data_IF_993884847541
#
_entry.id   IF_993884847541
#
_cell.length_a   1.000
_cell.length_b   1.000
_cell.length_c   1.000
_cell.angle_alpha   90.00
_cell.angle_beta   90.00
_cell.angle_gamma   90.00
#
_symmetry.space_group_name_H-M   'P 1'
#
loop_
_entity.id
_entity.type
_entity.pdbx_description
1 polymer ?
#
# COMPACT_ATOMS: atom_id res chain seq x y z
N UNK A 1 20.56 -2.47 9.46
CA UNK A 1 20.11 -1.70 8.60
C UNK A 1 18.67 -1.19 8.36
N UNK A 2 18.28 -0.21 8.50
CA UNK A 2 17.07 0.42 7.72
C UNK A 2 16.17 -0.12 6.56
N UNK A 3 15.58 -0.65 6.55
CA UNK A 3 14.80 -1.08 5.11
C UNK A 3 14.47 -0.21 4.91
N UNK A 4 14.12 -0.27 3.22
CA UNK A 4 13.58 0.84 2.57
C UNK A 4 12.39 0.57 1.82
N UNK A 5 11.08 1.65 1.90
CA UNK A 5 10.11 1.31 1.18
C UNK A 5 9.90 1.38 -0.45
N UNK A 6 9.56 0.46 -1.06
CA UNK A 6 9.22 0.90 -2.50
C UNK A 6 8.05 0.59 -2.95
N UNK A 7 7.26 1.80 -3.75
CA UNK A 7 6.34 2.04 -4.61
C UNK A 7 6.13 0.48 -5.81
N UNK A 8 5.59 -0.27 -5.98
CA UNK A 8 5.60 -0.97 -7.17
C UNK A 8 4.42 -0.46 -8.10
N UNK A 9 4.49 0.35 -8.80
CA UNK A 9 4.20 0.71 -9.71
C UNK A 9 3.74 -0.57 -10.87
N UNK A 10 2.66 -0.65 -11.69
CA UNK A 10 1.95 -1.54 -12.60
C UNK A 10 0.93 -0.97 -13.26
N UNK A 11 0.49 -1.88 -14.27
CA UNK A 11 -0.96 -1.56 -15.49
C UNK A 11 -1.58 -2.30 -14.96
N UNK A 12 -2.77 -1.89 -14.53
CA UNK A 12 -4.23 -2.61 -14.03
C UNK A 12 -4.13 -3.95 -15.05
N UNK A 13 -3.84 -4.45 -16.42
CA UNK A 13 -3.62 -5.51 -16.92
C UNK A 13 -2.85 -6.08 -16.31
N UNK A 14 -1.71 -5.90 -15.58
CA UNK A 14 -0.80 -6.68 -14.93
C UNK A 14 -1.24 -7.29 -13.61
N UNK A 15 -2.33 -6.70 -13.12
CA UNK A 15 -2.76 -7.32 -12.20
C UNK A 15 -2.84 -8.92 -11.39
N UNK A 16 -2.54 -9.84 -12.67
CA UNK A 16 -2.26 -11.41 -12.05
C UNK A 16 -0.62 -11.77 -11.43
N UNK A 17 0.34 -10.35 -11.67
CA UNK A 17 1.34 -10.72 -11.30
C UNK A 17 2.09 -9.89 -10.09
N UNK A 18 0.95 -9.63 -9.60
CA UNK A 18 0.86 -8.47 -8.34
C UNK A 18 2.01 -9.37 -7.55
N UNK A 19 1.72 -10.10 -6.80
CA UNK A 19 2.26 -11.04 -5.92
C UNK A 19 4.30 -11.79 -6.74
N UNK A 20 3.97 -11.24 -7.96
CA UNK A 20 5.16 -11.79 -8.05
C UNK A 20 6.48 -10.10 -8.32
N UNK A 21 5.51 -9.32 -8.29
CA UNK A 21 6.49 -7.99 -7.85
C UNK A 21 6.54 -7.58 -6.38
N UNK A 22 5.51 -7.92 -5.09
CA UNK A 22 5.90 -8.15 -4.15
C UNK A 22 6.96 -8.62 -3.44
N UNK A 23 6.75 -10.11 -4.37
CA UNK A 23 8.44 -10.99 -3.89
C UNK A 23 9.45 -10.73 -4.17
N UNK A 24 9.43 -10.32 -5.13
CA UNK A 24 10.67 -9.59 -6.05
C UNK A 24 11.47 -8.30 -5.09
N UNK A 25 10.52 -7.65 -4.22
CA UNK A 25 11.15 -6.17 -3.55
C UNK A 25 11.70 -6.98 -2.01
N UNK A 26 10.46 -8.02 -2.01
CA UNK A 26 10.60 -8.95 -0.22
C UNK A 26 12.08 -9.50 -0.41
N UNK A 27 12.63 -10.08 -1.65
CA UNK A 27 13.74 -10.84 -1.86
C UNK A 27 14.66 -9.49 -2.41
N UNK A 28 15.04 -8.34 -2.56
CA UNK A 28 15.89 -7.92 -2.43
C UNK A 28 15.85 -7.16 -0.96
N UNK A 29 14.89 -7.31 -0.50
CA UNK A 29 15.63 -6.94 1.07
C UNK A 29 14.77 -5.47 1.31
N UNK A 30 13.64 -4.95 0.52
CA UNK A 30 12.57 -3.68 0.61
C UNK A 30 11.70 -4.32 0.66
N UNK A 31 10.57 -3.15 1.41
CA UNK A 31 9.34 -3.36 1.58
C UNK A 31 8.10 -2.37 0.81
N UNK A 32 7.44 -3.92 0.22
CA UNK A 32 6.54 -3.60 -0.86
C UNK A 32 5.88 -2.27 -0.71
N UNK A 33 5.17 -1.51 -0.90
CA UNK A 33 4.13 -0.73 -1.32
C UNK A 33 3.43 -1.01 -2.40
N UNK A 34 2.56 -2.20 -2.57
CA UNK A 34 2.17 -2.17 -3.57
C UNK A 34 0.55 -1.07 -4.18
N UNK A 35 -0.08 -0.84 -4.89
CA UNK A 35 -1.13 0.04 -4.64
C UNK A 35 -2.33 -1.25 -4.64
N UNK A 36 -2.48 -1.82 -4.91
CA UNK A 36 -3.74 -2.82 -4.46
C UNK A 36 -3.46 -3.63 -3.73
N UNK A 37 -2.59 -4.10 -3.44
CA UNK A 37 -2.37 -4.55 -1.43
C UNK A 37 -2.97 -3.60 -0.66
N UNK A 38 -2.22 -2.30 -0.98
CA UNK A 38 -2.14 -1.39 0.12
C UNK A 38 -3.96 -0.65 0.11
N UNK A 39 -4.43 -0.49 -1.08
CA UNK A 39 -5.94 0.59 -1.28
C UNK A 39 -6.41 -0.76 -1.62
N UNK A 40 -6.70 -1.72 -2.20
CA UNK A 40 -7.91 -2.43 -2.30
C UNK A 40 -8.68 -1.65 -3.50
N UNK A 41 -8.42 -2.05 -5.01
CA UNK A 41 -8.95 -1.35 -5.85
C UNK A 41 -11.12 -0.66 -5.89
N UNK A 42 -11.20 -2.11 -5.18
CA UNK A 42 -12.79 -1.89 -4.98
C UNK A 42 -13.38 -0.93 -3.96
N UNK A 43 -12.43 -1.34 -2.98
CA UNK A 43 -13.12 -0.98 -1.70
C UNK A 43 -12.54 0.84 -1.66
N UNK A 44 -11.25 1.60 -2.36
CA UNK A 44 -10.89 2.18 -2.68
C UNK A 44 -11.89 3.44 -3.27
N UNK A 45 -11.92 2.98 -4.44
CA UNK A 45 -13.34 2.93 -5.32
C UNK A 45 -14.55 3.47 -5.30
N UNK A 46 -15.04 2.55 -4.36
CA UNK A 46 -16.73 2.59 -3.84
C UNK A 46 -16.74 3.46 -2.63
N UNK A 47 -15.11 3.64 -1.60
CA UNK A 47 -15.14 4.95 -0.47
C UNK A 47 -15.18 6.70 -1.23
N UNK A 48 -14.89 6.06 -2.36
CA UNK A 48 -14.77 7.58 -3.02
C UNK A 48 -15.82 7.96 -3.99
N UNK A 49 -17.24 7.03 -3.68
CA UNK A 49 -18.24 7.53 -5.02
C UNK A 49 -17.78 6.99 -6.32
N UNK A 50 -16.94 6.38 -6.80
CA UNK A 50 -16.38 6.01 -8.36
C UNK A 50 -15.58 7.20 -8.82
N UNK A 51 -14.90 8.51 -7.90
CA UNK A 51 -14.38 9.47 -8.53
C UNK A 51 -13.06 9.26 -8.35
N UNK A 52 -12.39 8.52 -9.94
CA UNK A 52 -11.44 8.76 -10.35
C UNK A 52 -10.50 8.86 -10.05
N UNK A 53 -10.00 10.56 -10.00
CA UNK A 53 -9.07 11.93 -9.11
C UNK A 53 -8.93 11.40 -7.53
N UNK A 54 -9.76 10.91 -7.05
CA UNK A 54 -9.90 11.01 -5.58
C UNK A 54 -9.14 9.66 -5.14
N UNK A 55 -9.03 8.39 -6.19
CA UNK A 55 -8.36 6.70 -5.83
C UNK A 55 -6.79 6.96 -6.08
N UNK A 56 -6.80 7.95 -7.52
CA UNK A 56 -5.58 8.47 -7.88
C UNK A 56 -4.86 8.99 -7.02
N UNK A 57 -5.57 10.09 -6.48
CA UNK A 57 -4.76 10.79 -5.03
C UNK A 57 -4.42 9.88 -3.78
N UNK A 58 -4.70 8.71 -3.47
CA UNK A 58 -4.37 7.70 -2.65
C UNK A 58 -3.20 6.88 -3.04
N UNK A 59 -3.50 6.73 -4.30
CA UNK A 59 -2.36 6.31 -5.06
C UNK A 59 -0.63 6.83 -4.97
N UNK A 60 -1.16 8.39 -5.25
CA UNK A 60 -0.22 9.39 -5.43
C UNK A 60 0.38 9.75 -3.79
N UNK A 61 -0.02 9.28 -2.71
CA UNK A 61 -0.23 9.56 -1.42
C UNK A 61 0.95 8.25 -0.95
N UNK A 62 0.48 7.33 -1.87
CA UNK A 62 1.63 6.18 -1.10
C UNK A 62 3.10 6.13 -2.69
N UNK A 63 3.04 6.65 -3.29
CA UNK A 63 3.91 7.01 -4.49
C UNK A 63 5.13 7.85 -3.59
N UNK A 64 4.59 8.86 -2.63
CA UNK A 64 5.13 9.80 -2.12
C UNK A 64 5.79 9.74 -0.62
N UNK A 65 5.35 8.46 -0.17
CA UNK A 65 5.30 7.74 1.27
C UNK A 65 7.09 6.78 0.89
N UNK A 66 6.98 6.61 -0.46
CA UNK A 66 7.97 5.24 -0.92
C UNK A 66 9.47 6.16 -0.82
N UNK A 67 10.22 5.08 -0.83
CA UNK A 67 11.68 5.53 -0.78
C UNK A 67 12.54 5.66 -2.38
N UNK A 68 11.71 4.48 -2.89
CA UNK A 68 12.08 4.42 -4.32
C UNK A 68 10.66 3.84 -5.24
N UNK A 69 10.67 4.25 -6.55
CA UNK A 69 9.43 4.06 -7.44
C UNK A 69 10.03 3.20 -8.05
N UNK A 70 9.52 1.79 -8.51
CA UNK A 70 9.55 0.74 -9.03
C UNK A 70 8.46 0.25 -10.28
N UNK A 71 9.19 0.36 -11.36
CA UNK A 71 8.14 0.21 -12.34
C UNK A 71 7.88 -1.05 -12.89
N UNK A 72 6.79 -1.86 -13.08
CA UNK A 72 6.71 -3.35 -13.60
C UNK A 72 6.33 -3.13 -15.20
N UNK A 73 7.23 -2.99 -16.17
CA UNK A 73 6.60 -3.88 -17.57
C UNK A 73 6.66 -4.84 -18.31
N UNK A 74 6.54 -4.70 -19.30
CA UNK A 74 7.01 -5.96 -20.25
C UNK A 74 8.53 -6.28 -20.64
N UNK A 75 9.25 -5.31 -20.85
CA UNK A 75 10.28 -4.88 -21.06
C UNK A 75 10.98 -3.63 -20.17
N UNK A 76 12.31 -3.96 -19.67
CA UNK A 76 13.31 -2.75 -19.23
C UNK A 76 12.89 -1.66 -20.01
N UNK A 77 13.22 -1.72 -21.59
CA UNK A 77 13.36 -0.92 -22.65
C UNK A 77 11.63 -0.09 -22.60
N UNK A 78 11.22 0.28 -21.61
CA UNK A 78 10.26 0.81 -22.00
C UNK A 78 10.18 2.36 -22.97
N UNK A 79 9.07 2.44 -24.00
CA UNK A 79 8.62 2.91 -24.14
C UNK A 79 7.69 4.06 -23.59
N UNK A 80 7.94 5.74 -23.01
CA UNK A 80 6.93 6.24 -21.88
C UNK A 80 5.53 6.08 -22.72
N UNK A 81 5.30 5.95 -23.84
CA UNK A 81 4.22 6.17 -24.55
C UNK A 81 3.41 5.23 -24.71
N UNK A 82 3.36 4.28 -24.29
CA UNK A 82 2.95 2.60 -24.03
C UNK A 82 2.68 2.23 -22.16
N UNK A 83 3.16 3.13 -21.60
CA UNK A 83 2.57 3.12 -20.31
C UNK A 83 0.87 3.69 -20.15
N UNK A 84 0.00 3.42 -19.72
CA UNK A 84 -1.38 3.95 -19.15
C UNK A 84 -0.87 4.98 -18.16
N UNK A 85 -2.06 5.64 -17.99
CA UNK A 85 -1.97 7.71 -17.65
C UNK A 85 -1.76 7.22 -16.05
N UNK A 86 -2.54 5.98 -15.66
CA UNK A 86 -2.17 6.28 -14.16
C UNK A 86 -0.99 6.02 -14.04
N UNK A 87 -0.08 5.21 -14.34
CA UNK A 87 1.67 5.15 -14.58
C UNK A 87 2.60 6.23 -14.46
N UNK A 88 1.64 7.00 -15.89
CA UNK A 88 2.76 8.28 -16.25
C UNK A 88 2.09 9.47 -14.96
N UNK A 89 1.16 9.42 -14.42
CA UNK A 89 1.14 10.47 -13.20
C UNK A 89 2.04 9.96 -12.17
N UNK A 90 2.25 8.80 -12.15
CA UNK A 90 2.71 8.49 -10.96
C UNK A 90 4.37 8.88 -11.18
N UNK A 91 4.95 8.43 -12.39
CA UNK A 91 6.57 8.66 -12.71
C UNK A 91 6.68 10.16 -12.89
N UNK A 92 5.70 11.13 -13.29
CA UNK A 92 5.63 12.80 -13.22
C UNK A 92 5.79 13.25 -12.03
N UNK A 93 4.97 13.03 -10.56
CA UNK A 93 5.12 13.30 -9.74
C UNK A 93 6.18 12.56 -8.75
N UNK A 94 6.72 11.75 -8.77
CA UNK A 94 8.46 10.76 -8.30
C UNK A 94 9.12 12.04 -9.23
N UNK A 95 9.24 11.98 -10.87
CA UNK A 95 10.42 12.91 -11.15
C UNK A 95 10.39 14.74 -10.27
N UNK A 96 9.13 15.12 -10.68
CA UNK A 96 9.15 16.61 -10.04
C UNK A 96 9.52 16.75 -8.38
N UNK A 97 9.51 15.92 -8.00
CA UNK A 97 9.08 15.91 -5.94
C UNK A 97 10.39 15.12 -5.32
N UNK A 98 10.48 13.79 -6.18
CA UNK A 98 11.96 12.81 -5.38
C UNK A 98 13.28 13.11 -6.07
N UNK A 99 13.35 12.07 -6.81
CA UNK A 99 14.42 11.81 -7.95
C UNK A 99 14.07 11.60 -9.67
N UNK A 100 15.21 12.09 -10.30
CA UNK A 100 14.64 11.53 -12.06
C UNK A 100 14.78 10.05 -11.97
N UNK A 101 15.00 9.39 -11.18
CA UNK A 101 15.60 8.05 -11.23
C UNK A 101 14.79 7.39 -10.88
N UNK A 102 13.98 6.35 -11.58
CA UNK A 102 12.70 4.96 -11.49
C UNK A 102 13.96 4.02 -11.62
N UNK A 103 13.31 2.79 -11.13
CA UNK A 103 13.78 1.19 -11.22
C UNK A 103 12.67 0.60 -12.09
N UNK A 104 13.13 -0.07 -12.95
CA UNK A 104 12.32 -0.76 -14.24
C UNK A 104 12.44 -2.05 -14.55
N UNK A 105 11.34 -3.06 -13.66
CA UNK A 105 11.44 -4.36 -14.23
C UNK A 105 10.88 -5.23 -15.36
N UNK A 106 11.31 -6.18 -15.72
CA UNK A 106 10.19 -7.12 -17.13
C UNK A 106 9.97 -7.42 -16.20
N UNK A 107 8.46 -8.15 -16.38
CA UNK A 107 7.21 -8.56 -15.51
C UNK A 107 7.85 -10.34 -15.68
N UNK A 108 8.51 -10.58 -17.40
CA UNK A 108 8.64 -12.07 -18.03
C UNK A 108 10.07 -12.31 -17.16
N UNK A 109 10.92 -10.76 -16.61
CA UNK A 109 12.04 -11.72 -15.89
C UNK A 109 11.88 -11.83 -14.44
N UNK A 110 11.39 -11.16 -13.78
CA UNK A 110 10.54 -11.39 -12.80
C UNK A 110 10.08 -12.51 -12.40
N UNK A 111 9.36 -12.90 -13.09
CA UNK A 111 8.71 -14.22 -13.07
C UNK A 111 9.25 -15.44 -13.30
N UNK A 112 10.39 -15.26 -14.04
CA UNK A 112 11.41 -16.29 -14.55
C UNK A 112 12.57 -16.46 -13.06
N UNK A 113 12.80 -15.29 -12.66
CA UNK A 113 13.94 -15.11 -11.65
C UNK A 113 13.09 -16.19 -9.85
N UNK A 114 12.01 -15.77 -10.08
CA UNK A 114 11.11 -16.56 -8.84
C UNK A 114 11.50 -18.16 -9.24
N UNK A 115 10.87 -18.51 -10.24
CA UNK A 115 10.70 -19.67 -10.56
C UNK A 115 11.94 -21.17 -10.75
N UNK A 116 13.29 -20.00 -10.78
CA UNK A 116 14.19 -21.37 -10.97
C UNK A 116 15.04 -21.36 -9.36
N UNK A 117 14.62 -20.45 -8.13
CA UNK A 117 15.18 -20.35 -7.21
C UNK A 117 16.28 -19.79 -7.33
N UNK A 118 16.72 -19.18 -8.33
CA UNK A 118 18.26 -18.60 -8.37
C UNK A 118 18.39 -17.02 -7.80
N UNK A 119 18.34 -17.08 -6.66
CA UNK A 119 18.03 -16.36 -5.66
C UNK A 119 19.00 -14.86 -6.04
N UNK A 120 20.02 -15.31 -7.11
CA UNK A 120 20.75 -13.97 -7.43
C UNK A 120 19.36 -12.66 -7.89
N UNK A 121 19.42 -11.89 -7.03
CA UNK A 121 17.93 -11.11 -6.85
C UNK A 121 18.04 -10.51 -8.29
N UNK A 122 17.31 -10.35 -9.43
CA UNK A 122 17.08 -9.50 -10.39
C UNK A 122 16.63 -8.28 -9.82
N UNK A 123 17.70 -7.21 -10.14
CA UNK A 123 17.95 -5.90 -9.53
C UNK A 123 16.95 -4.65 -10.46
N UNK A 124 16.47 -5.59 -11.56
CA UNK A 124 16.05 -4.42 -12.78
C UNK A 124 16.86 -3.21 -12.94
N UNK A 125 16.36 -2.19 -14.26
CA UNK A 125 17.41 -1.47 -14.37
C UNK A 125 16.87 0.21 -14.07
N UNK A 126 18.18 0.52 -13.97
CA UNK A 126 17.71 2.24 -13.19
C UNK A 126 17.76 3.12 -14.65
N UNK A 127 16.37 3.75 -14.65
CA UNK A 127 16.19 4.78 -15.99
C UNK A 127 16.23 6.22 -15.51
N UNK A 128 16.66 6.69 -16.24
CA UNK A 128 16.92 8.14 -15.32
C UNK A 128 15.56 8.29 -16.84
N UNK A 129 14.39 9.41 -15.98
CA UNK A 129 12.88 9.93 -17.01
C UNK A 129 13.52 11.69 -17.20
N UNK A 130 12.84 11.67 -18.14
CA UNK A 130 12.88 13.38 -18.07
C UNK A 130 11.48 13.84 -18.52
N UNK A 131 11.48 15.24 -17.27
CA UNK A 131 9.86 15.43 -17.49
C UNK A 131 9.31 15.71 -18.78
N UNK A 132 9.70 16.43 -19.58
CA UNK A 132 8.88 17.38 -20.49
C UNK A 132 8.58 15.35 -21.08
N UNK A 133 9.31 14.77 -21.33
CA UNK A 133 8.90 13.60 -22.25
C UNK A 133 7.70 12.89 -21.57
N UNK A 134 6.86 12.98 -20.38
CA UNK A 134 6.20 12.64 -19.59
C UNK A 134 4.94 13.22 -19.98
N UNK A 135 5.37 14.58 -19.88
CA UNK A 135 4.28 15.88 -20.46
C UNK A 135 4.12 15.59 -21.53
N UNK A 136 4.55 15.66 -22.64
CA UNK A 136 4.05 15.66 -24.06
C UNK A 136 3.72 14.06 -24.47
N UNK A 137 4.02 12.79 -23.51
CA UNK A 137 3.25 11.68 -23.52
C UNK A 137 1.72 11.75 -23.28
N UNK A 138 1.87 12.80 -21.93
CA UNK A 138 0.01 12.59 -21.22
C UNK A 138 -0.49 13.58 -22.26
N UNK A 139 0.05 14.86 -22.85
CA UNK A 139 -0.40 15.71 -23.67
C UNK A 139 -1.06 15.01 -24.75
N UNK A 140 -0.18 14.20 -25.50
CA UNK A 140 -0.39 12.96 -26.65
C UNK A 140 -1.83 12.61 -26.74
N UNK A 141 -1.71 11.83 -25.63
CA UNK A 141 -3.24 11.16 -24.85
C UNK A 141 -4.27 11.85 -24.53
N UNK A 142 -4.39 13.20 -24.81
CA UNK A 142 -5.42 13.91 -24.57
C UNK A 142 -5.71 13.73 -23.20
N UNK A 143 -5.09 13.65 -21.98
CA UNK A 143 -5.14 13.89 -20.60
C UNK A 143 -4.87 15.58 -20.32
N UNK A 144 -5.32 16.49 -20.98
CA UNK A 144 -4.98 17.64 -20.72
C UNK A 144 -5.64 17.90 -18.94
N UNK A 145 -6.62 17.38 -18.23
CA UNK A 145 -7.17 17.58 -17.02
C UNK A 145 -5.97 17.19 -15.92
N UNK A 146 -5.28 15.94 -16.78
CA UNK A 146 -4.31 15.57 -15.11
C UNK A 146 -3.28 16.79 -15.24
N UNK A 147 -2.54 17.75 -15.83
CA UNK A 147 -2.06 18.69 -15.77
C UNK A 147 -1.91 19.35 -14.82
N UNK A 148 -3.76 19.65 -14.96
CA UNK A 148 -4.18 20.78 -13.80
C UNK A 148 -4.13 19.98 -12.47
N UNK A 149 -4.52 19.29 -12.40
CA UNK A 149 -4.86 17.67 -11.14
C UNK A 149 -3.21 17.75 -10.49
N UNK A 150 -2.31 17.94 -11.06
CA UNK A 150 -1.15 17.42 -10.85
C UNK A 150 -0.32 18.43 -9.78
N UNK A 151 -0.76 19.67 -10.43
CA UNK A 151 -0.08 20.71 -10.05
C UNK A 151 -0.95 21.29 -8.48
N UNK A 152 -2.29 21.33 -8.47
CA UNK A 152 -3.17 21.10 -7.00
C UNK A 152 -3.00 19.53 -6.48
N UNK A 153 -2.50 18.50 -6.61
CA UNK A 153 -2.17 17.24 -5.48
C UNK A 153 -1.60 17.43 -4.56
N UNK A 154 -0.13 18.27 -5.11
CA UNK A 154 1.52 18.14 -4.16
C UNK A 154 0.95 18.33 -3.15
N UNK A 155 0.08 19.49 -2.73
CA UNK A 155 -0.61 20.58 -1.61
C UNK A 155 -1.89 19.71 -1.01
N UNK A 156 -2.51 18.42 -0.97
CA UNK A 156 -3.53 17.63 -1.04
C UNK A 156 -3.97 16.70 -0.81
N UNK A 157 -2.48 15.69 -1.04
CA UNK A 157 -2.08 14.42 -0.48
C UNK A 157 -2.88 14.07 0.44
N UNK A 158 -3.47 12.67 0.61
CA UNK A 158 -3.76 12.57 2.16
C UNK A 158 -2.52 11.55 3.09
N UNK A 159 -2.97 12.05 4.09
CA UNK A 159 -2.10 11.64 5.37
C UNK A 159 -1.98 9.93 5.16
N UNK A 160 -1.19 8.74 5.49
CA UNK A 160 -1.38 7.45 5.41
C UNK A 160 -1.55 7.47 6.72
N UNK A 161 -2.00 5.88 7.11
CA UNK A 161 -2.47 5.91 8.47
C UNK A 161 -1.92 4.55 8.43
N UNK A 162 -1.02 3.69 9.36
CA UNK A 162 -0.74 2.67 9.16
C UNK A 162 -2.00 1.64 10.45
N UNK A 163 -2.25 0.69 9.68
CA UNK A 163 -3.29 -0.10 10.53
C UNK A 163 -2.57 -1.10 11.34
N UNK A 164 -2.87 -0.97 12.64
CA UNK A 164 -2.14 -1.76 13.27
C UNK A 164 -3.80 -2.70 14.20
N UNK A 165 -4.14 -3.67 13.57
CA UNK A 165 -5.19 -4.83 14.31
C UNK A 165 -4.87 -6.18 14.22
N UNK A 166 -5.48 -6.56 15.31
CA UNK A 166 -4.90 -7.94 15.83
C UNK A 166 -4.80 -8.76 14.91
N UNK A 167 -4.13 -10.29 14.59
CA UNK A 167 -4.60 -11.23 13.69
C UNK A 167 -5.71 -11.81 13.40
N UNK A 168 -7.13 -12.08 14.97
CA UNK A 168 -7.61 -12.64 15.38
C UNK A 168 -8.78 -11.80 14.33
N UNK A 169 -8.67 -10.66 14.87
CA UNK A 169 -9.91 -9.15 14.38
C UNK A 169 -9.42 -8.62 12.63
N UNK A 170 -8.10 -9.19 11.86
CA UNK A 170 -7.78 -8.84 10.66
C UNK A 170 -9.16 -9.19 9.73
N UNK A 171 -9.95 -10.58 10.06
CA UNK A 171 -10.87 -10.35 8.95
C UNK A 171 -12.02 -9.38 8.84
N UNK A 172 -12.19 -8.13 9.34
CA UNK A 172 -12.58 -6.90 9.66
C UNK A 172 -11.87 -5.95 9.46
N UNK A 173 -10.76 -5.98 8.75
CA UNK A 173 -10.20 -4.81 8.01
C UNK A 173 -10.75 -3.88 7.02
N UNK A 174 -11.71 -4.44 6.33
CA UNK A 174 -12.29 -3.70 5.20
C UNK A 174 -12.77 -2.56 5.69
N UNK A 175 -13.75 -3.03 6.84
CA UNK A 175 -14.68 -2.10 7.43
C UNK A 175 -13.67 -0.35 7.85
N UNK A 176 -12.16 -1.17 8.33
CA UNK A 176 -10.82 -0.26 9.03
C UNK A 176 -10.83 0.92 8.00
N UNK A 177 -10.15 -0.13 6.94
CA UNK A 177 -10.15 0.71 5.65
C UNK A 177 -10.95 1.14 4.94
N UNK A 178 -12.67 1.25 5.10
CA UNK A 178 -13.41 1.96 4.52
C UNK A 178 -13.36 3.22 5.19
N UNK A 179 -13.23 2.98 6.83
CA UNK A 179 -13.60 4.40 7.55
C UNK A 179 -12.18 5.14 7.27
N UNK A 180 -11.11 4.82 7.15
CA UNK A 180 -10.09 5.20 6.49
C UNK A 180 -9.82 6.48 5.87
N UNK A 181 -10.44 6.00 4.64
CA UNK A 181 -11.06 6.82 3.32
C UNK A 181 -12.24 7.82 3.90
N UNK A 182 -13.34 7.55 4.26
CA UNK A 182 -14.53 8.49 4.90
C UNK A 182 -13.64 9.45 5.43
N UNK A 183 -12.20 9.31 6.23
CA UNK A 183 -12.08 10.49 6.85
C UNK A 183 -10.78 10.97 6.49
N UNK A 184 -10.61 10.56 5.06
CA UNK A 184 -9.10 11.49 4.00
C UNK A 184 -8.21 11.17 4.39
N UNK A 185 -7.89 10.01 4.61
CA UNK A 185 -6.48 9.10 5.15
C UNK A 185 -6.61 8.06 4.22
N UNK A 186 -4.99 7.35 4.28
CA UNK A 186 -4.95 6.45 3.23
C UNK A 186 -4.26 5.15 3.74
N UNK A 187 -5.30 4.11 4.56
CA UNK A 187 -4.90 2.97 5.00
C UNK A 187 -3.25 2.12 4.33
N UNK A 188 -2.63 1.43 4.94
CA UNK A 188 -1.91 0.92 4.74
C UNK A 188 -2.08 -0.16 6.19
N UNK A 189 -2.08 -1.51 5.50
CA UNK A 189 -2.00 -3.11 6.64
C UNK A 189 -0.90 -3.97 6.16
N UNK A 190 -0.28 -4.04 6.98
CA UNK A 190 0.98 -5.00 6.94
C UNK A 190 0.72 -6.20 6.51
N UNK A 191 -0.49 -6.55 6.82
CA UNK A 191 -1.00 -7.97 6.62
C UNK A 191 -1.46 -8.29 5.16
N UNK A 192 -1.94 -7.25 4.51
CA UNK A 192 -2.10 -7.52 3.06
C UNK A 192 -0.69 -7.32 2.24
N UNK A 193 0.17 -6.45 2.60
CA UNK A 193 1.35 -6.03 2.38
C UNK A 193 2.07 -6.76 1.93
N UNK A 194 2.44 -7.71 2.93
CA UNK A 194 3.86 -8.78 3.31
C UNK A 194 2.94 -9.36 4.64
N UNK A 195 2.39 -10.49 4.46
CA UNK A 195 1.66 -11.67 4.94
C UNK A 195 2.89 -12.10 5.25
N UNK A 196 2.97 -12.23 7.01
CA UNK A 196 4.35 -12.87 7.66
C UNK A 196 5.28 -13.73 6.92
N UNK A 197 3.61 -15.30 6.64
CA UNK A 197 4.22 -16.64 5.97
C UNK A 197 5.40 -16.17 4.37
N UNK A 198 5.34 -14.88 3.97
CA UNK A 198 5.89 -14.66 2.21
C UNK A 198 7.95 -14.52 3.05
N UNK A 199 7.99 -14.06 4.62
CA UNK A 199 9.06 -14.47 4.91
C UNK A 199 9.98 -15.42 5.56
N UNK A 200 9.02 -16.47 5.96
CA UNK A 200 9.28 -17.96 6.43
C UNK A 200 10.45 -18.51 5.56
N UNK A 201 10.69 -18.39 4.39
CA UNK A 201 11.63 -19.13 3.32
C UNK A 201 13.02 -17.96 3.74
N UNK A 202 13.18 -17.02 4.05
CA UNK A 202 14.49 -16.65 4.50
C UNK A 202 14.72 -17.26 5.86
N UNK A 203 16.31 -16.96 5.48
CA UNK A 203 17.08 -17.58 7.01
C UNK A 203 17.04 -17.00 8.33
N UNK A 204 16.56 -15.78 8.14
CA UNK A 204 15.96 -14.41 9.18
C UNK A 204 14.62 -13.83 9.33
N UNK A 205 13.68 -14.93 8.61
CA UNK A 205 12.38 -14.32 9.04
C UNK A 205 11.84 -13.61 9.67
N UNK A 206 11.94 -13.68 10.80
CA UNK A 206 11.10 -13.33 11.92
C UNK A 206 11.85 -11.19 12.29
N UNK A 207 13.13 -11.58 12.21
CA UNK A 207 13.55 -9.91 12.35
C UNK A 207 13.52 -9.21 11.03
N UNK A 208 13.54 -9.84 9.96
CA UNK A 208 13.07 -9.31 8.59
C UNK A 208 11.38 -8.62 8.63
N UNK A 209 10.80 -9.79 8.84
CA UNK A 209 9.13 -9.43 9.09
C UNK A 209 9.54 -7.82 10.07
N UNK A 210 9.72 -7.86 11.35
CA UNK A 210 9.82 -6.79 11.92
C UNK A 210 10.18 -5.58 11.55
N UNK A 211 11.46 -6.01 11.02
CA UNK A 211 12.36 -4.54 10.16
C UNK A 211 11.39 -3.68 9.08
N UNK A 212 10.41 -4.71 7.99
CA UNK A 212 9.75 -4.43 7.59
C UNK A 212 8.40 -3.37 8.60
N UNK A 213 8.00 -3.80 9.51
CA UNK A 213 6.95 -3.46 9.84
C UNK A 213 6.89 -2.62 10.48
N UNK A 214 8.19 -1.98 11.00
CA UNK A 214 8.85 -0.78 11.71
C UNK A 214 9.14 0.44 10.64
N UNK A 215 9.55 0.30 9.14
CA UNK A 215 9.71 0.45 7.93
C UNK A 215 8.20 1.25 7.72
N UNK A 216 7.37 0.53 7.25
CA UNK A 216 5.81 0.92 7.24
C UNK A 216 5.33 1.47 8.24
N UNK A 217 5.56 1.54 9.78
CA UNK A 217 5.29 2.61 10.62
C UNK A 217 5.91 3.37 9.96
N UNK A 218 7.11 3.95 9.82
CA UNK A 218 7.84 4.91 9.26
C UNK A 218 7.38 5.91 8.95
N UNK A 219 6.91 5.38 7.20
CA UNK A 219 6.23 6.42 6.36
C UNK A 219 4.79 6.41 6.74
N UNK A 220 3.89 6.23 7.57
CA UNK A 220 2.72 6.29 7.99
C UNK A 220 2.87 7.98 8.85
N UNK A 221 2.00 8.36 8.62
CA UNK A 221 1.46 10.08 9.34
C UNK A 221 1.23 9.52 10.62
N UNK A 222 0.29 8.70 10.85
CA UNK A 222 -0.68 8.15 12.15
C UNK A 222 -0.31 6.59 11.93
N UNK A 223 -0.21 6.11 13.22
CA UNK A 223 -0.90 4.75 13.53
C UNK A 223 -2.12 4.28 14.32
N UNK A 224 -2.82 3.97 13.60
CA UNK A 224 -4.64 3.20 14.21
C UNK A 224 -4.41 2.24 14.96
N UNK A 225 -4.55 1.89 15.85
CA UNK A 225 -4.35 1.25 16.76
C UNK A 225 -5.44 0.30 17.05
N UNK A 226 -6.12 -0.60 16.50
CA UNK A 226 -8.20 -1.00 16.63
C UNK A 226 -7.91 -1.73 17.22
N UNK A 227 -8.77 -1.57 18.11
CA UNK A 227 -9.65 -2.67 19.13
C UNK A 227 -10.83 -2.94 19.12
N UNK A 228 -11.27 -3.85 19.53
CA UNK A 228 -12.65 -4.54 19.56
C UNK A 228 -13.69 -4.94 21.29
N UNK A 229 -12.61 -4.02 22.43
CA UNK A 229 -13.31 -4.14 23.92
C UNK A 229 -12.44 -3.37 24.24
N UNK A 230 -12.96 -3.07 25.82
CA UNK A 230 -12.01 -2.16 26.72
C UNK A 230 -11.37 -3.26 27.44
N UNK A 231 -11.19 -4.15 27.38
CA UNK A 231 -9.87 -4.83 27.88
C UNK A 231 -8.61 -4.72 26.75
N UNK A 232 -8.76 -5.18 25.37
CA UNK A 232 -8.59 -4.74 24.36
C UNK A 232 -7.58 -3.50 23.91
N UNK A 233 -8.35 -2.53 24.68
CA UNK A 233 -8.13 -1.09 24.57
C UNK A 233 -6.83 -0.90 25.43
N UNK A 234 -7.12 -1.22 26.80
CA UNK A 234 -5.97 -1.45 27.46
C UNK A 234 -5.23 -1.69 27.37
N UNK A 235 -4.60 -3.05 27.15
CA UNK A 235 -4.03 -3.90 26.32
C UNK A 235 -3.12 -2.75 24.94
N UNK A 236 -3.80 -2.30 24.53
CA UNK A 236 -3.08 -1.66 23.01
C UNK A 236 -3.01 -0.37 24.06
N UNK A 237 -2.91 0.39 24.77
CA UNK A 237 -2.63 1.59 25.41
C UNK A 237 -1.31 0.98 26.25
N UNK A 238 -0.98 0.06 26.98
CA UNK A 238 0.08 -0.26 27.41
C UNK A 238 1.01 -0.76 26.70
N UNK A 239 0.94 -1.04 25.32
CA UNK A 239 2.20 -1.50 24.08
C UNK A 239 2.21 -0.50 23.49
N UNK A 240 1.75 0.83 23.67
CA UNK A 240 1.69 1.81 22.72
C UNK A 240 1.94 3.25 23.90
N UNK A 241 1.86 2.99 24.99
CA UNK A 241 2.03 4.60 26.03
C UNK A 241 1.44 5.54 25.23
N UNK A 242 1.60 6.95 25.33
CA UNK A 242 0.76 8.42 25.21
C UNK A 242 1.89 9.04 24.48
N UNK A 243 2.03 7.87 22.78
CA UNK A 243 2.57 8.34 21.53
C UNK A 243 1.38 9.12 20.78
N UNK A 244 1.85 10.39 21.08
CA UNK A 244 1.22 11.37 19.98
C UNK A 244 0.66 10.72 18.62
N UNK A 245 1.59 10.02 17.92
CA UNK A 245 1.35 9.47 16.79
C UNK A 245 0.02 8.70 16.59
N UNK A 246 -0.07 7.69 17.90
CA UNK A 246 -1.08 6.85 17.99
C UNK A 246 -2.71 7.60 18.22
N UNK A 247 -3.66 7.04 17.41
CA UNK A 247 -5.11 7.08 17.56
C UNK A 247 -5.67 5.68 17.95
N UNK A 248 -6.86 5.29 18.42
CA UNK A 248 -7.29 4.27 18.92
C UNK A 248 -8.18 4.13 18.60
N UNK A 249 -8.79 2.95 17.66
CA UNK A 249 -9.80 3.13 16.87
C UNK A 249 -10.45 1.77 17.13
N UNK A 250 -11.97 2.00 17.95
CA UNK A 250 -12.46 0.91 18.19
C UNK A 250 -13.19 0.34 16.71
N UNK A 251 -13.52 -0.70 17.33
CA UNK A 251 -14.11 -1.32 15.95
C UNK A 251 -15.90 -1.11 15.67
N UNK A 252 -16.63 -0.75 16.60
CA UNK A 252 -17.82 -0.04 17.51
C UNK A 252 -17.52 1.14 16.25
N UNK A 253 -16.66 1.88 16.45
CA UNK A 253 -16.51 2.98 15.63
C UNK A 253 -16.38 3.23 14.48
N UNK A 254 -15.96 2.15 13.69
CA UNK A 254 -15.32 2.20 12.29
C UNK A 254 -16.89 1.24 11.51
N UNK A 255 -18.02 1.44 12.00
CA UNK A 255 -19.13 0.36 11.94
C UNK A 255 -19.25 -1.11 11.92
N UNK A 256 -18.56 -1.87 12.21
CA UNK A 256 -18.58 -3.17 12.20
C UNK A 256 -19.52 -3.84 12.69
N UNK A 257 -20.70 -4.32 12.21
CA UNK A 257 -21.96 -4.63 12.50
C UNK A 257 -21.82 -5.98 14.01
N UNK A 258 -20.85 -6.11 14.05
CA UNK A 258 -20.97 -7.30 15.30
C UNK A 258 -20.52 -6.70 16.43
N UNK A 259 -20.05 -5.62 16.63
CA UNK A 259 -20.03 -4.60 17.43
C UNK A 259 -21.11 -3.24 17.33
N UNK A 260 -21.00 -2.89 16.29
CA UNK A 260 -22.65 -1.68 15.97
C UNK A 260 -23.58 -2.44 16.36
N UNK A 261 -24.36 -3.52 15.59
CA UNK A 261 -25.46 -3.81 15.38
C UNK A 261 -25.56 -5.47 15.66
N UNK A 262 -24.91 -6.24 17.20
CA UNK A 262 -24.81 -7.40 17.38
C UNK A 262 -26.03 -8.21 17.04
N UNK A 263 -27.44 -7.54 17.16
CA UNK A 263 -28.61 -8.24 16.80
C UNK A 263 -29.55 -8.85 15.57
N UNK A 264 -28.32 -7.74 14.47
CA UNK A 264 -28.67 -8.21 13.46
C UNK A 264 -27.22 -8.56 12.37
N UNK A 265 -26.30 -9.36 12.72
CA UNK A 265 -25.27 -9.84 12.75
C UNK A 265 -25.54 -11.16 12.92
N UNK A 266 -25.32 -12.38 12.10
CA UNK A 266 -24.82 -13.61 12.33
C UNK A 266 -23.85 -13.82 13.04
N UNK A 267 -23.32 -14.52 14.87
CA UNK A 267 -22.57 -14.59 15.02
C UNK A 267 -22.30 -16.11 15.48
N UNK A 268 -20.58 -16.74 14.93
CA UNK A 268 -20.85 -18.25 15.22
C UNK A 268 -20.98 -18.47 16.49
N UNK A 269 -21.11 -19.62 16.50
CA UNK A 269 -20.63 -20.25 18.00
C UNK A 269 -20.05 -20.31 18.84
N UNK A 270 -18.71 -20.23 17.97
CA UNK A 270 -17.35 -19.57 18.57
C UNK A 270 -17.12 -18.20 19.43
N UNK A 271 -17.34 -17.56 18.41
CA UNK A 271 -17.69 -16.02 18.60
C UNK A 271 -18.75 -15.82 19.90
N UNK A 272 -19.86 -16.57 19.69
CA UNK A 272 -20.70 -16.29 21.35
C UNK A 272 -19.94 -16.77 22.89
N UNK A 273 -18.90 -17.90 22.33
CA UNK A 273 -17.93 -18.52 23.62
C UNK A 273 -17.20 -17.20 23.77
N UNK A 274 -16.44 -16.75 23.03
CA UNK A 274 -15.62 -15.61 22.99
C UNK A 274 -16.07 -14.02 23.75
N UNK A 275 -17.57 -13.82 23.39
CA UNK A 275 -18.24 -12.74 23.67
C UNK A 275 -18.95 -12.84 24.97
N UNK A 276 -18.40 -14.05 26.08
CA UNK A 276 -18.96 -14.40 27.44
C UNK A 276 -18.27 -14.43 28.18
N UNK A 277 -17.09 -13.98 27.94
CA UNK A 277 -15.99 -13.70 28.80
C UNK A 277 -15.21 -11.91 28.70
#
# INVERSE_FOLDING_TARGET
MQKLAVYTAFDGDDMVFIDCMRNIAIINGYVPINPEYALGYYLSTTSHDGKKFEVMKDCLSLVMAADELWLFAESENIALQQLSEGILVEVLLWVRVKTPGIRVFSISETVKSLNYHDHASYKGRVLSIDEPMIRTSLENNQFSEISGFLDEVKYTLRPIVFIDIRNEDFKYIDWVRAYAYLHGKVPISPQHLMPEFIYKVHNNAQEDYQGSIEKLKSVASQIWAVYHSGVALQNTKERYGLSPRVTFVSMREVGMPKYANPRNWSITSKEVKENLL
#
